data_IF_133277893128
#
_entry.id   IF_133277893128
#
_cell.length_a   1.000
_cell.length_b   1.000
_cell.length_c   1.000
_cell.angle_alpha   90.00
_cell.angle_beta   90.00
_cell.angle_gamma   90.00
#
_symmetry.space_group_name_H-M   'P 1'
#
loop_
_entity.id
_entity.type
_entity.pdbx_description
1 polymer ?
#
# COMPACT_ATOMS: atom_id res chain seq x y z
N UNK A 1 -20.16 18.50 -10.98
CA UNK A 1 -19.12 16.77 -11.08
C UNK A 1 -18.27 17.22 -9.82
N UNK A 2 -17.91 16.09 -8.87
CA UNK A 2 -16.77 16.73 -7.57
C UNK A 2 -15.51 16.89 -7.88
N UNK A 3 -14.42 17.37 -7.74
CA UNK A 3 -13.39 17.77 -8.25
C UNK A 3 -12.67 17.13 -6.52
N UNK A 4 -11.11 16.81 -6.50
CA UNK A 4 -10.57 16.49 -5.89
C UNK A 4 -9.05 16.93 -6.34
N UNK A 5 -8.41 17.29 -5.36
CA UNK A 5 -7.26 17.99 -5.13
C UNK A 5 -5.78 17.01 -5.19
N UNK A 6 -6.11 15.96 -4.48
CA UNK A 6 -4.68 15.02 -4.46
C UNK A 6 -5.12 13.32 -4.97
N UNK A 7 -4.33 12.40 -5.01
CA UNK A 7 -4.92 10.92 -5.68
C UNK A 7 -5.35 10.45 -4.15
N UNK A 8 -4.80 11.06 -3.12
CA UNK A 8 -5.39 10.56 -1.85
C UNK A 8 -6.74 10.71 -1.59
N UNK A 9 -6.73 11.67 -2.12
CA UNK A 9 -8.60 12.54 -1.73
C UNK A 9 -9.53 11.42 -1.83
N UNK A 10 -9.30 10.17 -2.96
CA UNK A 10 -9.92 9.64 -3.71
C UNK A 10 -9.86 8.08 -2.97
N UNK A 11 -8.59 7.76 -1.89
CA UNK A 11 -8.79 6.67 -0.90
C UNK A 11 -9.93 6.30 -0.33
N UNK A 12 -10.57 5.08 0.04
CA UNK A 12 -11.92 5.01 0.40
C UNK A 12 -12.99 5.13 -0.49
N UNK A 13 -14.46 5.82 0.02
CA UNK A 13 -15.43 5.76 -0.50
C UNK A 13 -15.69 4.06 -2.21
N UNK A 14 -15.24 3.52 -1.41
CA UNK A 14 -15.51 2.11 -2.51
C UNK A 14 -16.94 1.61 -2.41
N UNK A 15 -17.35 1.11 -3.37
CA UNK A 15 -18.79 0.67 -3.47
C UNK A 15 -18.72 -0.41 -2.67
N UNK A 16 -20.16 -0.90 -2.00
CA UNK A 16 -20.49 -2.54 -2.03
C UNK A 16 -21.68 -2.97 -2.87
N UNK A 17 -21.21 -4.08 -3.39
CA UNK A 17 -21.74 -5.10 -4.16
C UNK A 17 -22.63 -6.11 -3.92
N UNK A 18 -24.06 -6.03 -3.78
CA UNK A 18 -24.53 -7.61 -3.29
C UNK A 18 -24.08 -8.71 -4.58
N UNK A 19 -24.01 -9.38 -3.86
CA UNK A 19 -23.51 -11.06 -5.10
C UNK A 19 -24.79 -11.62 -5.21
N UNK A 20 -25.41 -11.08 -6.24
CA UNK A 20 -26.89 -12.18 -6.44
C UNK A 20 -26.56 -13.09 -7.28
N UNK A 21 -25.68 -12.84 -7.74
CA UNK A 21 -25.53 -14.36 -8.86
C UNK A 21 -24.92 -15.53 -7.99
N UNK A 22 -24.18 -14.83 -7.28
CA UNK A 22 -23.74 -16.14 -6.65
C UNK A 22 -24.26 -16.83 -5.28
N UNK A 23 -25.64 -15.84 -4.44
CA UNK A 23 -26.53 -16.27 -3.68
C UNK A 23 -27.51 -16.96 -4.35
N UNK A 24 -27.89 -16.45 -5.76
CA UNK A 24 -28.77 -17.62 -6.34
C UNK A 24 -28.14 -18.80 -7.01
N UNK A 25 -26.66 -18.68 -7.66
CA UNK A 25 -25.95 -20.04 -7.78
C UNK A 25 -26.01 -21.21 -6.39
N UNK A 26 -25.89 -20.51 -5.64
CA UNK A 26 -25.76 -21.87 -4.23
C UNK A 26 -26.92 -21.36 -3.23
N UNK A 27 -28.12 -20.57 -3.69
CA UNK A 27 -29.70 -21.20 -3.08
C UNK A 27 -29.61 -21.13 -1.55
N UNK A 28 -28.32 -19.59 -1.35
CA UNK A 28 -27.93 -19.13 -0.08
C UNK A 28 -29.54 -18.54 0.29
N UNK A 29 -29.50 -18.40 1.93
CA UNK A 29 -30.74 -18.10 2.09
C UNK A 29 -30.47 -16.52 2.89
N UNK A 30 -29.05 -16.38 2.93
CA UNK A 30 -28.31 -14.87 3.14
C UNK A 30 -28.17 -14.01 2.36
N UNK A 31 -28.11 -12.74 2.59
CA UNK A 31 -27.39 -11.69 1.71
C UNK A 31 -26.14 -11.78 2.10
N UNK A 32 -25.06 -12.22 0.94
CA UNK A 32 -23.77 -11.88 0.95
C UNK A 32 -23.51 -10.41 0.18
N UNK A 33 -22.78 -9.22 0.79
CA UNK A 33 -22.08 -8.40 0.23
C UNK A 33 -20.46 -7.99 0.45
N UNK A 34 -20.45 -7.57 -0.90
CA UNK A 34 -18.58 -7.29 -1.05
C UNK A 34 -18.53 -6.09 -1.04
N UNK A 35 -17.39 -6.30 0.02
CA UNK A 35 -16.82 -4.41 -0.02
C UNK A 35 -15.78 -4.31 -0.64
N UNK A 36 -15.64 -3.39 -1.88
CA UNK A 36 -14.94 -3.27 -3.10
C UNK A 36 -13.78 -2.64 -2.84
N UNK A 37 -12.67 -2.56 -2.25
CA UNK A 37 -11.28 -2.19 -1.91
C UNK A 37 -10.24 -2.33 -3.38
N UNK A 38 -10.76 -3.20 -4.24
CA UNK A 38 -9.53 -3.07 -5.53
C UNK A 38 -9.92 -1.50 -6.13
N UNK A 39 -11.28 -0.92 -5.83
CA UNK A 39 -11.33 0.64 -6.23
C UNK A 39 -10.73 1.43 -5.66
N UNK A 40 -10.14 1.29 -4.92
CA UNK A 40 -9.01 2.41 -4.08
C UNK A 40 -7.79 2.40 -5.26
N UNK A 41 -7.29 3.80 -5.79
CA UNK A 41 -6.53 4.30 -6.59
C UNK A 41 -4.89 3.13 -7.31
N UNK A 42 -4.57 2.67 -5.59
CA UNK A 42 -3.41 2.21 -6.00
C UNK A 42 -4.18 0.53 -6.05
N UNK A 43 -5.36 0.19 -5.84
CA UNK A 43 -5.60 -1.06 -5.84
C UNK A 43 -5.94 -1.80 -5.22
N UNK A 44 -5.88 -1.28 -4.02
CA UNK A 44 -5.90 -2.31 -2.77
C UNK A 44 -6.38 -2.19 -1.26
N UNK A 45 -7.17 -2.40 -0.59
CA UNK A 45 -7.30 -1.79 0.88
C UNK A 45 -6.18 -1.45 1.58
N UNK A 46 -4.88 -1.79 0.98
CA UNK A 46 -3.33 -1.12 1.73
C UNK A 46 -3.99 0.03 1.71
N UNK A 47 -3.97 1.02 0.13
CA UNK A 47 -4.32 2.31 0.33
C UNK A 47 -4.53 3.20 1.98
N UNK A 48 -5.69 2.68 2.30
CA UNK A 48 -6.43 3.17 3.31
C UNK A 48 -5.27 3.12 4.45
N UNK A 49 -4.81 2.12 5.37
CA UNK A 49 -3.62 2.15 5.59
C UNK A 49 -2.32 3.06 5.64
N UNK A 50 -1.86 3.11 4.41
CA UNK A 50 -0.80 3.94 3.74
C UNK A 50 -1.28 5.43 4.19
N UNK A 51 -2.39 5.94 3.80
CA UNK A 51 -3.04 7.51 4.20
C UNK A 51 -2.97 7.50 5.47
N UNK A 52 -3.54 6.70 6.15
CA UNK A 52 -3.58 7.11 8.05
C UNK A 52 -2.29 7.12 8.42
N UNK A 53 -1.42 6.18 8.19
CA UNK A 53 -0.32 6.24 8.67
C UNK A 53 0.84 7.40 8.86
N UNK A 54 0.72 7.72 7.29
CA UNK A 54 1.25 8.68 6.94
C UNK A 54 1.25 10.24 7.63
N UNK A 55 -0.47 10.28 7.38
CA UNK A 55 -1.11 11.79 7.73
C UNK A 55 -1.01 11.54 9.65
N UNK A 56 -1.25 10.22 10.26
CA UNK A 56 -0.63 10.17 11.59
C UNK A 56 0.71 10.74 11.79
N UNK A 57 1.56 10.27 11.10
CA UNK A 57 2.93 10.27 11.62
C UNK A 57 3.02 12.02 11.23
N UNK A 58 2.71 12.58 9.98
CA UNK A 58 2.45 13.79 10.26
C UNK A 58 1.91 14.80 11.36
N UNK A 59 0.74 14.60 11.77
CA UNK A 59 0.24 15.19 12.73
C UNK A 59 1.19 14.97 13.97
N UNK A 60 1.32 13.96 14.39
CA UNK A 60 2.14 13.99 15.66
C UNK A 60 3.92 14.63 15.40
N UNK A 61 3.59 15.02 14.15
CA UNK A 61 5.29 15.97 13.81
C UNK A 61 6.41 14.70 14.05
N UNK A 62 6.23 13.59 13.66
CA UNK A 62 7.09 12.51 13.50
C UNK A 62 7.66 12.17 12.14
N UNK A 63 7.13 12.61 10.78
CA UNK A 63 7.30 12.61 10.14
C UNK A 63 7.25 14.14 9.48
N UNK A 64 8.77 14.86 8.83
CA UNK A 64 8.75 16.09 8.51
C UNK A 64 9.34 15.90 7.36
N UNK A 65 8.67 17.21 6.73
CA UNK A 65 9.23 17.37 5.37
C UNK A 65 10.65 17.01 5.16
N UNK A 66 11.21 16.34 3.67
CA UNK A 66 12.26 15.78 3.43
C UNK A 66 12.70 14.41 4.70
N UNK A 67 12.12 13.47 5.24
CA UNK A 67 12.36 12.79 6.13
C UNK A 67 11.85 11.60 5.24
N UNK A 68 12.69 10.48 5.09
CA UNK A 68 12.52 9.47 4.56
C UNK A 68 11.75 8.34 5.05
N UNK A 69 10.67 7.52 4.50
CA UNK A 69 10.03 6.21 5.00
C UNK A 69 10.81 5.19 4.59
N UNK A 70 10.96 4.51 5.37
CA UNK A 70 11.55 2.89 5.41
C UNK A 70 10.11 1.90 5.61
N UNK A 71 10.16 1.18 5.06
CA UNK A 71 8.89 -0.19 5.51
C UNK A 71 9.67 -1.59 4.58
N UNK A 72 9.78 -2.62 5.51
CA UNK A 72 9.90 -4.30 4.86
C UNK A 72 8.53 -4.49 4.44
N UNK A 73 8.58 -4.45 3.21
CA UNK A 73 7.43 -4.83 2.55
C UNK A 73 7.21 -5.90 1.05
N UNK A 74 6.67 -6.51 0.61
CA UNK A 74 6.57 -7.10 -1.13
C UNK A 74 5.29 -6.96 -1.59
N UNK A 75 4.59 -6.25 -0.87
CA UNK A 75 3.13 -6.56 -0.78
C UNK A 75 2.07 -5.26 -1.00
N UNK A 76 1.09 -5.39 -0.79
CA UNK A 76 0.43 -4.12 -1.43
C UNK A 76 0.89 -2.88 -0.68
N UNK A 77 0.80 -3.22 0.76
CA UNK A 77 1.39 -2.34 1.95
C UNK A 77 2.59 -1.08 0.96
N UNK A 78 3.40 -1.76 0.31
CA UNK A 78 4.20 -0.93 -0.42
C UNK A 78 3.86 -0.20 -1.41
N UNK A 79 2.98 -1.14 -2.26
CA UNK A 79 2.32 -0.14 -3.66
C UNK A 79 1.69 0.99 -2.82
N UNK A 80 0.54 0.67 -1.72
CA UNK A 80 -0.03 1.86 -1.07
C UNK A 80 1.10 3.75 -0.72
N UNK A 81 1.73 2.79 0.68
CA UNK A 81 2.75 3.95 0.55
C UNK A 81 3.57 4.36 -0.02
N UNK A 82 4.03 3.76 -1.71
CA UNK A 82 4.72 4.29 -2.28
C UNK A 82 3.46 5.32 -2.92
N UNK A 83 2.68 5.29 -3.71
CA UNK A 83 1.48 5.96 -4.07
C UNK A 83 1.57 7.55 -3.20
N UNK A 84 1.34 6.88 -1.77
CA UNK A 84 1.08 7.84 -0.86
C UNK A 84 1.87 8.59 -0.85
N UNK A 85 3.29 8.17 -0.74
CA UNK A 85 4.86 8.94 -0.36
C UNK A 85 4.98 9.71 -1.54
N UNK A 86 4.85 9.17 -2.93
CA UNK A 86 4.54 9.56 -4.00
C UNK A 86 3.64 11.33 -4.51
N UNK A 87 2.74 11.18 -3.58
CA UNK A 87 1.55 11.90 -3.93
C UNK A 87 2.01 13.48 -2.91
N UNK A 88 2.79 13.41 -1.60
CA UNK A 88 2.79 13.89 -0.62
C UNK A 88 4.26 14.42 -0.93
N UNK A 89 5.16 13.73 -1.67
CA UNK A 89 6.14 14.48 -1.74
C UNK A 89 7.39 13.93 -0.77
N UNK A 90 7.14 12.56 -0.49
CA UNK A 90 8.18 11.87 0.61
C UNK A 90 9.14 10.97 -0.22
N UNK A 91 9.91 10.59 0.15
CA UNK A 91 11.09 9.50 -0.31
C UNK A 91 10.81 8.05 0.29
N UNK A 92 10.53 7.15 -0.10
CA UNK A 92 10.52 5.73 0.53
C UNK A 92 11.38 4.64 -0.08
N UNK A 93 11.65 3.95 1.13
CA UNK A 93 12.68 2.91 0.41
C UNK A 93 11.73 1.58 1.18
N UNK A 94 12.08 0.66 0.14
CA UNK A 94 11.25 -0.19 0.41
C UNK A 94 12.04 -1.33 0.59
N UNK A 95 12.22 -2.45 1.84
CA UNK A 95 13.22 -3.47 1.79
C UNK A 95 12.50 -5.04 1.56
N UNK A 96 12.95 -5.86 0.55
CA UNK A 96 12.00 -7.02 0.33
C UNK A 96 13.11 -7.96 -0.26
N UNK A 97 12.55 -9.49 -0.19
CA UNK A 97 13.62 -10.65 -0.19
C UNK A 97 13.82 -11.03 -2.03
N UNK A 98 14.53 -10.77 -2.80
CA UNK A 98 15.10 -10.95 -4.39
C UNK A 98 14.28 -11.84 -5.10
N UNK A 99 13.51 -12.82 -4.36
CA UNK A 99 12.53 -14.04 -4.72
C UNK A 99 11.27 -13.06 -5.29
N UNK A 100 11.17 -12.30 -5.16
CA UNK A 100 9.62 -11.15 -5.18
C UNK A 100 9.79 -10.53 -6.84
N UNK A 101 8.64 -11.12 -6.83
CA UNK A 101 7.98 -11.15 -8.54
C UNK A 101 8.69 -9.74 -9.27
N UNK A 102 9.26 -9.36 -10.78
CA UNK A 102 9.86 -8.57 -11.24
C UNK A 102 8.85 -7.38 -11.58
N UNK A 103 7.56 -7.85 -11.64
CA UNK A 103 6.81 -6.97 -12.27
C UNK A 103 6.38 -5.60 -11.22
N UNK A 104 5.75 -6.69 -9.82
CA UNK A 104 5.94 -5.72 -8.65
C UNK A 104 7.27 -4.74 -7.82
N UNK A 105 8.34 -5.46 -8.56
CA UNK A 105 9.12 -4.47 -8.82
C UNK A 105 8.91 -3.17 -9.67
N UNK A 106 8.94 -3.06 -10.52
CA UNK A 106 8.80 -2.23 -11.43
C UNK A 106 7.22 -1.47 -11.01
N UNK A 107 6.48 -1.86 -10.61
CA UNK A 107 5.17 -0.87 -10.50
C UNK A 107 5.66 0.01 -9.09
N UNK A 108 6.44 -0.27 -8.21
CA UNK A 108 7.17 0.25 -6.88
C UNK A 108 8.35 1.22 -7.26
N UNK A 109 9.15 0.71 -8.24
CA UNK A 109 9.64 1.66 -8.68
C UNK A 109 9.47 2.59 -9.91
N UNK A 110 8.01 2.60 -10.26
CA UNK A 110 7.12 3.81 -11.03
C UNK A 110 6.54 4.56 -10.69
N UNK A 111 6.25 4.19 -8.89
CA UNK A 111 5.93 5.26 -7.56
C UNK A 111 6.79 6.18 -7.49
N UNK A 112 8.38 5.94 -7.95
CA UNK A 112 9.90 6.38 -7.33
C UNK A 112 10.26 5.83 -6.07
N UNK A 113 9.69 4.37 -5.76
CA UNK A 113 10.20 3.80 -4.65
C UNK A 113 11.66 3.53 -5.05
N UNK A 114 12.12 3.24 -3.98
CA UNK A 114 13.78 3.05 -4.00
C UNK A 114 13.76 1.44 -3.72
N UNK A 115 14.14 0.53 -4.14
CA UNK A 115 14.24 -0.79 -3.43
C UNK A 115 15.45 -1.48 -2.59
N UNK A 116 15.67 -1.86 -1.33
CA UNK A 116 16.76 -2.40 -1.12
C UNK A 116 16.58 -4.27 -1.14
N UNK A 117 17.38 -4.90 -2.10
CA UNK A 117 16.71 -6.29 -2.14
C UNK A 117 17.50 -6.83 -0.95
N UNK A 118 17.03 -8.36 -0.23
CA UNK A 118 17.49 -8.63 0.56
C UNK A 118 17.68 -10.28 0.27
N UNK A 119 18.62 -11.23 1.07
CA UNK A 119 18.88 -12.20 0.44
C UNK A 119 17.44 -13.40 0.74
N UNK A 120 17.55 -14.20 -0.37
CA UNK A 120 15.99 -14.54 -0.14
C UNK A 120 15.61 -16.19 1.02
N UNK A 121 16.62 -16.20 1.08
CA UNK A 121 16.88 -17.39 2.35
C UNK A 121 16.65 -16.97 3.35
N UNK A 122 16.47 -15.48 3.89
CA UNK A 122 16.20 -14.53 5.36
C UNK A 122 15.05 -14.52 5.12
N UNK A 123 14.28 -14.58 4.22
CA UNK A 123 12.92 -14.39 3.97
C UNK A 123 12.54 -13.02 3.84
N UNK A 124 11.56 -12.18 4.85
CA UNK A 124 11.29 -11.33 5.04
C UNK A 124 11.42 -11.07 6.47
N UNK A 125 12.42 -11.96 7.39
CA UNK A 125 12.95 -11.68 8.71
C UNK A 125 14.45 -10.99 7.80
N UNK A 126 15.17 -10.99 6.87
CA UNK A 126 16.23 -10.30 6.38
C UNK A 126 15.43 -8.70 6.01
N UNK A 127 14.95 -8.45 5.19
CA UNK A 127 14.19 -7.63 4.56
C UNK A 127 14.18 -7.10 6.39
N UNK A 128 13.03 -7.06 7.33
CA UNK A 128 12.82 -6.63 8.51
C UNK A 128 14.03 -5.99 9.12
N UNK A 129 15.12 -7.01 9.36
CA UNK A 129 16.71 -6.46 9.90
C UNK A 129 17.44 -5.25 9.36
N UNK A 130 17.23 -5.19 7.48
CA UNK A 130 17.47 -4.36 6.62
C UNK A 130 17.18 -3.00 7.28
N UNK A 131 15.50 -3.27 7.26
CA UNK A 131 15.12 -1.60 7.03
C UNK A 131 15.41 -1.28 8.39
N UNK A 132 15.45 -2.08 9.88
CA UNK A 132 15.79 -1.35 10.76
C UNK A 132 17.67 -0.85 11.09
N UNK A 133 18.35 -1.55 9.89
CA UNK A 133 19.69 -1.23 9.69
C UNK A 133 20.20 0.61 9.49
N UNK A 134 19.09 1.11 8.38
CA UNK A 134 18.47 1.79 7.58
C UNK A 134 17.90 2.88 8.06
N UNK A 135 17.01 1.99 9.38
CA UNK A 135 16.55 3.72 9.93
C UNK A 135 17.27 4.09 11.23
N UNK A 136 18.97 4.01 11.37
CA UNK A 136 19.51 4.12 12.06
C UNK A 136 20.10 5.25 11.75
#
# INVERSE_FOLDING_TARGET
MRTFDKITDLIGGTPILKLNNYIALNELPANIYAKLEYFNPAGSVKDRIAKAMIDDAEAKGALKPGAVIIEPTSGNTGIGLAAVAASKGYRIILTMPETMSVERRNLLKAYGAELVLTDGAKGMKGAIAKAEELAQ
#
